data_IF_518649336366
#
_entry.id   IF_518649336366
#
_cell.length_a   1.000
_cell.length_b   1.000
_cell.length_c   1.000
_cell.angle_alpha   90.00
_cell.angle_beta   90.00
_cell.angle_gamma   90.00
#
_symmetry.space_group_name_H-M   'P 1'
#
loop_
_entity.id
_entity.type
_entity.pdbx_description
1 polymer ?
#
# COMPACT_ATOMS: atom_id res chain seq x y z
N UNK A 1 -13.46 0.42 -25.76
CA UNK A 1 -12.79 -1.02 -24.38
C UNK A 1 -13.74 -0.17 -23.13
N UNK A 2 -14.26 -1.15 -22.53
CA UNK A 2 -15.42 -0.56 -21.16
C UNK A 2 -14.47 -1.05 -20.07
N UNK A 3 -14.81 0.36 -19.57
CA UNK A 3 -14.95 0.59 -18.08
C UNK A 3 -13.42 -0.57 -17.33
N UNK A 4 -12.23 0.10 -17.18
CA UNK A 4 -11.28 -0.59 -15.96
C UNK A 4 -11.02 0.67 -15.01
N UNK A 5 -11.79 1.12 -14.18
CA UNK A 5 -11.47 2.01 -13.23
C UNK A 5 -10.70 1.36 -12.18
N UNK A 6 -9.83 1.19 -11.88
CA UNK A 6 -8.99 0.86 -10.59
C UNK A 6 -8.90 2.33 -9.17
N UNK A 7 -9.68 2.16 -8.55
CA UNK A 7 -9.58 3.57 -7.17
C UNK A 7 -9.17 2.41 -6.15
N UNK A 8 -8.02 3.17 -5.82
CA UNK A 8 -7.20 2.57 -4.31
C UNK A 8 -7.34 4.12 -3.45
N UNK A 9 -7.88 3.72 -2.21
CA UNK A 9 -7.92 4.92 -0.89
C UNK A 9 -7.89 4.09 0.31
N UNK A 10 -6.97 4.82 1.23
CA UNK A 10 -6.62 4.33 2.42
C UNK A 10 -7.86 4.76 3.43
N UNK A 11 -8.02 3.74 4.63
CA UNK A 11 -8.81 3.64 5.40
C UNK A 11 -9.29 5.05 5.71
N UNK A 12 -8.37 6.41 6.00
CA UNK A 12 -8.53 7.77 6.59
C UNK A 12 -9.34 7.63 7.72
N UNK A 13 -10.49 8.21 7.74
CA UNK A 13 -11.38 8.35 9.17
C UNK A 13 -12.66 7.08 9.07
N UNK A 14 -12.79 6.29 7.59
CA UNK A 14 -13.72 5.67 7.55
C UNK A 14 -14.79 6.16 6.59
N UNK A 15 -14.59 7.41 6.43
CA UNK A 15 -15.36 8.24 5.62
C UNK A 15 -15.17 8.63 4.37
N UNK A 16 -13.54 9.21 4.96
CA UNK A 16 -12.80 10.29 3.82
C UNK A 16 -11.10 9.67 4.33
N UNK A 17 -10.91 8.99 3.18
CA UNK A 17 -9.53 8.63 2.75
C UNK A 17 -8.25 9.57 1.90
N UNK A 18 -7.45 8.93 1.93
CA UNK A 18 -6.66 9.49 0.56
C UNK A 18 -6.45 8.79 -0.31
N UNK A 19 -6.71 9.52 -1.75
CA UNK A 19 -6.63 8.50 -3.35
C UNK A 19 -4.65 8.15 -3.17
N UNK A 20 -4.73 6.95 -3.23
CA UNK A 20 -3.58 6.04 -3.52
C UNK A 20 -3.81 5.04 -4.59
N UNK A 21 -4.38 5.96 -5.72
CA UNK A 21 -4.40 5.26 -6.74
C UNK A 21 -3.03 4.78 -8.07
N UNK A 22 -2.35 6.07 -7.73
CA UNK A 22 -0.88 5.91 -8.30
C UNK A 22 -0.30 5.10 -7.47
N UNK A 23 -0.20 4.37 -6.43
CA UNK A 23 0.79 3.18 -5.61
C UNK A 23 -0.27 2.02 -6.31
N UNK A 24 -1.30 1.42 -7.22
CA UNK A 24 -1.37 0.32 -7.49
C UNK A 24 -0.24 -0.58 -8.21
N UNK A 25 0.90 0.00 -8.50
CA UNK A 25 1.86 -1.05 -9.21
C UNK A 25 2.71 -1.31 -8.59
N UNK A 26 3.01 -0.92 -7.12
CA UNK A 26 3.87 -0.99 -6.16
C UNK A 26 3.15 -2.18 -5.53
N UNK A 27 2.01 -2.70 -5.68
CA UNK A 27 1.15 -4.25 -4.72
C UNK A 27 1.74 -5.30 -5.56
N UNK A 28 2.94 -5.89 -5.53
CA UNK A 28 3.27 -6.80 -5.83
C UNK A 28 2.18 -7.80 -5.56
N UNK A 29 0.91 -8.48 -4.66
CA UNK A 29 0.06 -9.52 -4.83
C UNK A 29 -1.26 -8.76 -4.83
N UNK A 30 -1.45 -7.32 -5.35
CA UNK A 30 -2.81 -6.95 -5.38
C UNK A 30 -3.08 -7.37 -6.92
N UNK A 31 -4.02 -7.76 -7.56
CA UNK A 31 -4.15 -7.61 -9.18
C UNK A 31 -4.39 -6.58 -9.58
N UNK A 32 -3.84 -5.98 -10.74
CA UNK A 32 -4.42 -4.85 -11.19
C UNK A 32 -5.18 -4.61 -12.35
N UNK A 33 -6.07 -6.00 -12.36
CA UNK A 33 -7.16 -6.27 -12.63
C UNK A 33 -8.05 -7.23 -12.72
N UNK A 34 -9.66 -7.13 -12.35
CA UNK A 34 -10.14 -8.59 -12.12
C UNK A 34 -10.81 -8.90 -13.34
N UNK A 35 -10.44 -10.52 -14.07
CA UNK A 35 -11.21 -10.94 -14.75
C UNK A 35 -12.42 -10.77 -15.07
N UNK A 36 -13.63 -10.41 -14.46
CA UNK A 36 -15.08 -9.76 -14.84
C UNK A 36 -15.26 -8.87 -14.70
N UNK A 37 -15.83 -8.11 -14.99
CA UNK A 37 -16.44 -7.03 -14.69
C UNK A 37 -17.31 -7.19 -13.51
N UNK A 38 -16.45 -6.86 -12.16
CA UNK A 38 -17.73 -6.79 -11.13
C UNK A 38 -17.71 -5.19 -10.49
N UNK A 39 -18.68 -4.50 -10.24
CA UNK A 39 -18.75 -3.59 -9.41
C UNK A 39 -18.51 -3.90 -8.24
N UNK A 40 -17.51 -3.85 -7.68
CA UNK A 40 -17.28 -4.61 -6.11
C UNK A 40 -16.20 -3.11 -5.56
N UNK A 41 -16.53 -3.28 -4.31
CA UNK A 41 -14.93 -2.99 -3.17
C UNK A 41 -14.31 -4.00 -2.87
N UNK A 42 -13.09 -3.74 -2.97
CA UNK A 42 -12.09 -4.92 -2.26
C UNK A 42 -11.47 -4.39 -1.06
N UNK A 43 -11.37 -4.66 0.09
CA UNK A 43 -11.04 -4.11 1.43
C UNK A 43 -9.96 -5.38 1.56
N UNK A 44 -8.71 -4.63 2.09
CA UNK A 44 -7.43 -5.49 2.45
C UNK A 44 -6.84 -4.74 3.28
N UNK A 45 -5.59 -4.93 4.17
CA UNK A 45 -4.36 -4.58 4.86
C UNK A 45 -3.43 -4.66 3.80
N UNK A 46 -2.83 -3.49 3.51
CA UNK A 46 -0.96 -3.58 2.93
C UNK A 46 0.20 -3.53 4.23
N UNK A 47 1.00 -4.27 4.16
CA UNK A 47 1.45 -4.20 5.37
C UNK A 47 2.75 -4.80 4.98
N UNK A 48 3.93 -4.54 6.04
CA UNK A 48 5.67 -4.56 5.43
C UNK A 48 5.74 -5.56 5.97
N UNK A 49 6.60 -7.04 5.77
CA UNK A 49 7.62 -7.98 6.51
C UNK A 49 8.30 -7.92 7.20
N UNK A 50 9.15 -8.32 8.14
CA UNK A 50 9.32 -8.02 9.36
C UNK A 50 10.76 -8.31 8.84
N UNK A 51 11.04 -8.85 7.87
CA UNK A 51 12.57 -9.30 7.28
C UNK A 51 12.65 -7.31 6.71
N UNK A 52 12.14 -7.61 5.74
CA UNK A 52 12.02 -5.71 5.04
C UNK A 52 12.04 -4.91 5.71
N UNK A 53 11.32 -4.80 6.81
CA UNK A 53 11.23 -3.16 8.10
C UNK A 53 12.32 -3.62 8.43
N UNK A 54 13.44 -4.44 8.74
CA UNK A 54 14.20 -4.61 9.93
C UNK A 54 15.77 -3.87 8.35
N UNK A 55 15.82 -4.67 7.11
CA UNK A 55 16.43 -3.95 6.22
C UNK A 55 16.20 -2.42 5.61
N UNK A 56 15.17 -2.07 6.14
CA UNK A 56 14.44 -0.81 5.60
C UNK A 56 15.53 0.48 6.59
N UNK A 57 15.37 -0.34 8.07
CA UNK A 57 16.04 0.68 8.87
C UNK A 57 17.42 0.71 8.89
N UNK A 58 18.09 -1.27 8.87
CA UNK A 58 19.35 -0.36 8.49
C UNK A 58 20.38 0.22 7.55
N UNK A 59 19.63 0.02 6.28
CA UNK A 59 19.61 1.32 4.95
C UNK A 59 19.29 2.72 5.27
N UNK A 60 18.62 3.38 6.11
CA UNK A 60 18.07 4.59 6.97
C UNK A 60 19.41 4.56 7.73
N UNK A 61 19.52 3.87 8.76
CA UNK A 61 20.93 4.01 9.46
C UNK A 61 21.91 4.15 8.93
N UNK A 62 22.53 3.43 7.75
CA UNK A 62 23.37 3.97 7.17
C UNK A 62 23.31 5.00 6.44
N UNK A 63 22.32 5.89 5.54
CA UNK A 63 22.24 7.19 5.28
C UNK A 63 22.22 7.64 6.61
N UNK A 64 22.00 7.88 8.10
CA UNK A 64 21.89 8.85 8.93
C UNK A 64 20.63 9.71 9.15
N UNK A 65 19.56 8.37 8.71
CA UNK A 65 18.19 9.03 8.90
C UNK A 65 17.60 8.46 9.79
N UNK A 66 16.84 9.12 10.50
CA UNK A 66 15.71 8.50 11.53
C UNK A 66 15.15 7.18 11.29
N UNK A 67 15.13 6.32 12.52
CA UNK A 67 14.41 4.89 12.06
C UNK A 67 13.34 4.80 12.40
N UNK A 68 12.59 4.05 11.66
CA UNK A 68 10.55 3.61 11.88
C UNK A 68 10.76 2.62 13.07
N UNK A 69 9.63 3.23 13.95
CA UNK A 69 9.34 2.80 15.26
C UNK A 69 8.99 1.23 14.65
N UNK A 70 8.05 0.60 13.96
CA UNK A 70 7.56 -0.41 13.92
C UNK A 70 6.96 -0.91 12.24
N UNK A 71 6.57 -2.05 11.72
CA UNK A 71 6.43 -2.25 10.25
C UNK A 71 5.15 -1.18 9.72
N UNK A 72 3.90 -0.88 10.71
CA UNK A 72 2.79 -0.22 10.11
C UNK A 72 3.66 0.85 9.68
N UNK A 73 3.98 1.89 10.11
CA UNK A 73 4.21 2.98 10.06
C UNK A 73 5.91 2.93 8.87
N UNK A 74 6.30 1.81 8.55
CA UNK A 74 6.79 1.81 7.59
C UNK A 74 5.98 1.63 6.28
N UNK A 75 4.94 0.74 6.29
CA UNK A 75 3.98 0.56 5.41
C UNK A 75 2.76 1.84 4.98
N UNK A 76 2.60 2.92 5.98
CA UNK A 76 2.21 3.71 6.12
C UNK A 76 3.23 5.07 5.04
N UNK A 77 3.96 5.26 5.04
CA UNK A 77 4.90 6.27 4.40
C UNK A 77 5.56 5.92 2.93
#
# INVERSE_FOLDING_TARGET
MKNRWFIGDTRGNGIIGEDITFNKGLLKNAPLFLKEVANCEVRGEVYMKKEEFLRLNEELKKSGHKLLANPRNAAAG
#
